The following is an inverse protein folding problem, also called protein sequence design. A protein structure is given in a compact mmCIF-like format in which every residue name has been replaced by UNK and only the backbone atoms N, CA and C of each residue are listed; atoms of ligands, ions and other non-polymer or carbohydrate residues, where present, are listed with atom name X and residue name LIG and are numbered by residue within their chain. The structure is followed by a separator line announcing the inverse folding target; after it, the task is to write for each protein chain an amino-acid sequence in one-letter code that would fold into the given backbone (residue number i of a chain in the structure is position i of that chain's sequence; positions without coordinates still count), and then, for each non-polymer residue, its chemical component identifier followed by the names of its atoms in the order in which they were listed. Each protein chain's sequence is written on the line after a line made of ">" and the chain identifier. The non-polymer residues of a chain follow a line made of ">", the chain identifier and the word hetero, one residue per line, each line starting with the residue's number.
data_IF_568189233633
#
_entry.id   IF_568189233633
#
_cell.length_a   1.000
_cell.length_b   1.000
_cell.length_c   1.000
_cell.angle_alpha   90.00
_cell.angle_beta   90.00
_cell.angle_gamma   90.00
#
_symmetry.space_group_name_H-M   'P 1'
#
loop_
_entity.id
_entity.type
_entity.pdbx_description
1 polymer ?
#
# COMPACT_ATOMS: atom_id res chain seq x y z
N UNK A 1 -66.02 -74.91 18.97
CA UNK A 1 -66.22 -73.02 18.99
C UNK A 1 -64.85 -72.54 19.52
N UNK A 2 -63.66 -73.02 18.96
CA UNK A 2 -62.88 -71.44 18.77
C UNK A 2 -63.03 -70.38 19.58
N UNK A 3 -61.79 -70.08 19.59
CA UNK A 3 -61.59 -68.16 20.56
C UNK A 3 -59.85 -68.50 20.47
N UNK A 4 -59.37 -68.00 19.24
CA UNK A 4 -57.80 -67.58 19.06
C UNK A 4 -57.87 -66.36 19.71
N UNK A 5 -56.89 -66.09 20.76
CA UNK A 5 -56.74 -64.46 21.68
C UNK A 5 -55.39 -64.59 21.12
N UNK A 6 -55.37 -63.32 19.99
CA UNK A 6 -54.22 -62.62 18.91
C UNK A 6 -53.41 -61.66 19.04
N UNK A 7 -52.31 -61.86 19.71
CA UNK A 7 -51.56 -61.18 20.15
C UNK A 7 -51.32 -59.57 19.15
N UNK A 8 -51.78 -58.33 19.19
CA UNK A 8 -52.18 -57.04 19.09
C UNK A 8 -50.32 -56.32 18.85
N UNK A 9 -49.50 -56.97 18.00
CA UNK A 9 -48.22 -56.27 17.35
C UNK A 9 -48.55 -55.28 17.36
N UNK A 10 -48.76 -54.43 17.66
CA UNK A 10 -48.38 -52.54 16.99
C UNK A 10 -47.48 -52.63 15.79
N UNK A 11 -47.21 -53.09 14.62
CA UNK A 11 -46.26 -52.40 13.75
C UNK A 11 -46.37 -50.89 14.22
N UNK A 12 -44.87 -50.25 14.76
CA UNK A 12 -44.81 -48.84 14.13
C UNK A 12 -43.88 -49.11 13.27
N UNK A 13 -44.54 -48.30 12.05
CA UNK A 13 -44.35 -47.97 10.65
C UNK A 13 -43.08 -47.18 10.85
N UNK A 14 -41.46 -47.68 10.97
CA UNK A 14 -40.35 -47.38 10.91
C UNK A 14 -40.38 -47.53 9.21
N UNK A 15 -40.62 -46.29 8.47
CA UNK A 15 -39.80 -46.03 7.20
C UNK A 15 -39.31 -44.73 7.52
N UNK A 16 -38.18 -44.54 7.41
CA UNK A 16 -37.38 -42.95 7.31
C UNK A 16 -37.86 -42.17 5.88
N UNK A 17 -38.33 -41.23 5.91
CA UNK A 17 -38.63 -40.25 5.10
C UNK A 17 -37.58 -40.49 3.92
N UNK A 18 -38.12 -40.20 2.75
CA UNK A 18 -36.89 -40.46 1.62
C UNK A 18 -35.85 -39.00 2.01
N UNK A 19 -34.44 -39.13 1.84
CA UNK A 19 -33.61 -38.32 1.73
C UNK A 19 -33.57 -37.33 0.98
N UNK A 20 -34.58 -37.33 0.16
CA UNK A 20 -35.05 -35.64 -0.85
C UNK A 20 -35.99 -35.25 -0.34
N UNK A 21 -36.75 -35.42 0.52
CA UNK A 21 -37.91 -34.82 1.41
C UNK A 21 -37.29 -34.00 2.85
N UNK A 22 -35.94 -34.38 3.21
CA UNK A 22 -35.49 -33.87 4.13
C UNK A 22 -34.31 -32.39 3.89
N UNK A 23 -33.87 -32.85 2.51
CA UNK A 23 -33.64 -31.79 1.86
C UNK A 23 -34.33 -30.52 1.23
N UNK A 24 -35.43 -30.99 0.58
CA UNK A 24 -36.73 -30.00 0.37
C UNK A 24 -37.18 -29.57 2.27
N UNK A 25 -37.84 -30.45 2.83
CA UNK A 25 -37.92 -29.26 4.39
C UNK A 25 -36.71 -28.62 5.08
N UNK A 26 -35.39 -28.70 5.15
CA UNK A 26 -34.57 -28.12 5.60
C UNK A 26 -34.33 -26.96 4.28
N UNK A 27 -34.60 -26.91 3.29
CA UNK A 27 -34.77 -25.72 1.76
C UNK A 27 -35.61 -24.94 2.40
N UNK A 28 -37.02 -25.57 2.77
CA UNK A 28 -38.15 -24.37 2.94
C UNK A 28 -37.92 -23.81 4.26
N UNK A 29 -37.16 -24.53 5.22
CA UNK A 29 -37.17 -24.08 6.68
C UNK A 29 -36.20 -22.63 6.27
N UNK A 30 -34.75 -23.25 5.72
CA UNK A 30 -34.11 -21.79 5.11
C UNK A 30 -34.99 -20.33 4.23
N UNK A 31 -35.58 -21.09 3.53
CA UNK A 31 -36.73 -20.06 2.61
C UNK A 31 -37.52 -19.06 3.97
N UNK A 32 -38.33 -19.66 4.75
CA UNK A 32 -39.26 -19.25 5.97
C UNK A 32 -38.20 -18.48 6.34
N UNK A 33 -37.10 -19.06 7.35
CA UNK A 33 -36.58 -17.95 8.21
C UNK A 33 -35.49 -17.02 7.07
N UNK A 34 -34.87 -16.53 5.83
CA UNK A 34 -34.71 -15.68 5.04
C UNK A 34 -36.27 -15.19 5.27
N UNK A 35 -37.49 -15.26 4.73
CA UNK A 35 -38.44 -14.48 4.52
C UNK A 35 -38.96 -13.76 5.88
N UNK A 36 -38.80 -14.44 7.25
CA UNK A 36 -38.77 -14.20 8.24
C UNK A 36 -38.26 -13.11 8.87
N UNK A 37 -36.47 -13.02 8.51
CA UNK A 37 -35.69 -11.92 8.08
C UNK A 37 -35.63 -11.08 7.76
N UNK A 38 -36.08 -10.95 6.50
CA UNK A 38 -36.19 -10.18 5.70
C UNK A 38 -37.52 -9.01 5.73
N UNK A 39 -38.59 -9.97 6.07
CA UNK A 39 -39.95 -9.16 7.08
C UNK A 39 -39.60 -8.69 8.20
N UNK A 40 -38.65 -8.70 9.21
CA UNK A 40 -37.95 -8.20 10.00
C UNK A 40 -37.26 -7.60 10.32
N UNK A 41 -36.85 -7.09 8.77
CA UNK A 41 -36.12 -5.71 8.43
C UNK A 41 -36.82 -4.56 7.52
N UNK A 42 -37.68 -5.23 7.03
CA UNK A 42 -39.17 -3.93 6.75
C UNK A 42 -39.44 -3.13 7.75
N UNK A 43 -39.43 -4.03 8.93
CA UNK A 43 -40.69 -3.90 10.11
C UNK A 43 -40.01 -3.09 11.22
N UNK A 44 -38.26 -3.44 10.63
CA UNK A 44 -37.39 -2.73 11.68
C UNK A 44 -36.35 -2.35 10.86
N UNK A 45 -36.01 -1.01 9.95
CA UNK A 45 -35.08 -0.93 9.48
C UNK A 45 -34.00 -0.74 9.82
N UNK A 46 -32.47 -1.34 10.08
CA UNK A 46 -31.49 -1.39 10.61
C UNK A 46 -31.12 0.65 10.37
N UNK A 47 -30.45 1.28 11.59
CA UNK A 47 -30.43 2.52 10.99
C UNK A 47 -29.32 2.18 9.99
N UNK A 48 -29.47 3.52 9.20
CA UNK A 48 -28.32 3.95 7.90
C UNK A 48 -27.34 4.26 9.02
N UNK A 49 -26.03 3.34 8.37
CA UNK A 49 -24.78 3.66 9.51
C UNK A 49 -24.14 4.93 8.58
N UNK A 50 -24.18 5.87 9.10
CA UNK A 50 -23.13 7.16 8.62
C UNK A 50 -21.96 6.48 8.31
N UNK A 51 -21.44 7.57 7.18
CA UNK A 51 -20.00 7.26 6.65
C UNK A 51 -18.67 7.15 7.66
N UNK A 52 -19.01 7.92 8.97
CA UNK A 52 -18.02 8.14 10.04
C UNK A 52 -18.61 6.24 10.89
N UNK A 53 -19.10 5.73 10.90
CA UNK A 53 -19.85 4.52 11.75
C UNK A 53 -18.74 3.36 10.59
N UNK A 54 -19.21 3.40 8.94
CA UNK A 54 -18.82 2.26 8.40
C UNK A 54 -16.76 2.89 8.18
N UNK A 55 -16.45 3.74 8.63
CA UNK A 55 -14.98 3.97 8.15
C UNK A 55 -14.40 3.41 9.12
N UNK A 56 -15.21 4.06 10.89
CA UNK A 56 -14.88 2.88 12.21
C UNK A 56 -14.65 1.61 11.85
N UNK A 57 -15.52 1.36 11.59
CA UNK A 57 -16.19 -0.67 11.17
C UNK A 57 -14.58 -1.12 10.32
N UNK A 58 -14.58 -0.31 9.46
CA UNK A 58 -13.51 -0.73 8.46
C UNK A 58 -12.48 -0.46 9.03
N UNK A 59 -11.60 0.20 9.69
CA UNK A 59 -11.03 0.41 10.80
C UNK A 59 -10.79 -1.07 11.45
N UNK A 60 -11.74 -1.35 12.62
CA UNK A 60 -11.84 -2.62 13.40
C UNK A 60 -11.68 -3.66 12.35
N UNK A 61 -12.24 -3.58 10.89
CA UNK A 61 -11.87 -5.16 10.34
C UNK A 61 -10.55 -5.30 10.07
N UNK A 62 -9.85 -3.93 9.40
CA UNK A 62 -8.57 -3.90 9.46
C UNK A 62 -7.31 -4.57 10.14
N UNK A 63 -7.27 -3.91 11.50
CA UNK A 63 -7.19 -4.01 12.71
C UNK A 63 -6.82 -5.07 12.91
N UNK A 64 -8.09 -5.93 12.90
CA UNK A 64 -7.94 -7.35 13.25
C UNK A 64 -7.61 -7.95 12.72
N UNK A 65 -7.38 -7.84 11.37
CA UNK A 65 -6.62 -8.68 10.08
C UNK A 65 -5.54 -8.49 10.48
N UNK A 66 -4.84 -7.06 10.51
CA UNK A 66 -3.35 -7.55 10.72
C UNK A 66 -3.19 -7.55 12.30
N UNK A 67 -3.99 -8.06 13.09
CA UNK A 67 -3.54 -8.68 14.08
C UNK A 67 -3.08 -7.87 15.36
N UNK A 68 -3.14 -6.80 15.65
CA UNK A 68 -3.62 -5.34 16.20
C UNK A 68 -4.55 -5.45 17.60
N UNK A 69 -3.92 -5.92 18.67
CA UNK A 69 -5.26 -5.79 19.84
C UNK A 69 -5.52 -7.50 19.35
N UNK A 70 -5.73 -8.56 19.42
CA UNK A 70 -6.16 -9.66 19.41
C UNK A 70 -5.31 -10.72 19.52
N UNK A 71 -6.18 -11.55 20.22
CA UNK A 71 -4.93 -13.03 20.79
C UNK A 71 -4.27 -13.48 19.27
N UNK A 72 -4.64 -14.01 18.69
CA UNK A 72 -4.37 -14.30 17.21
C UNK A 72 -3.80 -13.28 16.32
N UNK A 73 -2.49 -14.06 16.38
CA UNK A 73 -1.49 -13.12 15.23
C UNK A 73 -2.08 -14.24 13.83
N UNK A 74 -1.72 -13.12 12.55
CA UNK A 74 -1.99 -13.60 11.42
C UNK A 74 -0.82 -14.70 11.51
N UNK A 75 -1.09 -16.07 10.50
CA UNK A 75 -0.17 -16.60 10.31
C UNK A 75 0.85 -16.75 9.05
N UNK A 76 0.37 -15.45 8.16
CA UNK A 76 1.03 -14.72 7.27
C UNK A 76 1.39 -13.23 7.41
N UNK A 77 1.88 -12.70 7.96
CA UNK A 77 2.36 -10.68 8.09
C UNK A 77 1.44 -10.56 7.29
N UNK A 78 0.86 -9.56 7.35
CA UNK A 78 -0.24 -8.34 6.89
C UNK A 78 0.82 -7.15 6.69
N UNK A 79 1.24 -7.13 4.78
CA UNK A 79 2.18 -6.22 4.53
C UNK A 79 1.07 -4.82 3.76
N UNK A 80 1.58 -3.27 3.58
CA UNK A 80 0.56 -2.32 3.16
C UNK A 80 2.06 -1.98 1.99
N UNK A 81 1.66 -2.48 0.80
CA UNK A 81 2.64 -1.97 -0.39
C UNK A 81 2.33 -1.35 -1.18
N UNK A 82 3.18 -0.09 -1.30
CA UNK A 82 3.13 1.01 -1.98
C UNK A 82 3.69 0.42 -3.79
N UNK A 83 2.79 0.78 -4.14
CA UNK A 83 3.14 0.36 -6.00
C UNK A 83 2.35 1.41 -7.08
N UNK A 84 2.82 1.38 -8.22
CA UNK A 84 2.46 1.61 -9.41
C UNK A 84 1.18 1.31 -9.94
N UNK A 85 0.09 1.17 -10.12
CA UNK A 85 -1.33 0.61 -10.61
C UNK A 85 -0.05 0.63 -12.28
N UNK A 86 -0.19 -0.90 -12.79
CA UNK A 86 0.19 -1.14 -13.95
C UNK A 86 -0.92 -0.54 -15.20
N UNK A 87 -0.06 -0.33 -16.48
CA UNK A 87 -0.78 -0.11 -17.60
C UNK A 87 -1.75 -1.04 -17.63
N UNK A 88 -2.85 -0.76 -18.14
CA UNK A 88 -3.67 -2.30 -18.27
C UNK A 88 -5.09 -1.93 -18.99
N UNK A 89 -5.28 -2.22 -20.38
CA UNK A 89 -6.46 -1.86 -21.00
C UNK A 89 -8.19 -1.89 -20.08
N UNK A 90 -7.96 -2.77 -19.11
CA UNK A 90 -9.36 -2.47 -17.96
C UNK A 90 -9.26 -1.19 -17.10
N UNK A 91 -10.55 -1.23 -16.96
CA UNK A 91 -10.88 0.31 -16.16
C UNK A 91 -10.50 0.76 -14.56
N UNK A 92 -8.99 -0.24 -14.44
CA UNK A 92 -8.38 0.40 -12.76
C UNK A 92 -9.19 -0.74 -11.94
N UNK A 93 -7.98 -0.83 -11.02
CA UNK A 93 -8.99 -1.33 -9.44
C UNK A 93 -10.07 -0.43 -8.92
N UNK A 94 -10.72 -1.02 -8.44
CA UNK A 94 -11.81 -0.35 -7.76
C UNK A 94 -11.21 -0.37 -5.92
N UNK A 95 -11.40 0.69 -5.35
CA UNK A 95 -10.77 1.23 -4.55
C UNK A 95 -11.70 0.31 -3.39
N UNK A 96 -11.02 0.07 -2.15
CA UNK A 96 -11.83 -0.77 -1.42
C UNK A 96 -12.15 0.11 -0.13
N UNK A 97 -12.06 1.45 -0.04
CA UNK A 97 -12.37 2.29 0.84
C UNK A 97 -14.20 2.33 1.18
N UNK A 98 -14.33 2.69 2.04
CA UNK A 98 -16.33 2.36 2.45
C UNK A 98 -17.27 3.34 2.04
N UNK A 99 -15.95 4.55 1.53
CA UNK A 99 -16.84 5.79 0.76
C UNK A 99 -16.17 6.02 0.09
N UNK A 100 -15.34 5.18 -1.20
CA UNK A 100 -14.70 5.57 -2.22
C UNK A 100 -15.15 4.94 -3.62
N UNK A 101 -16.11 5.72 -4.29
CA UNK A 101 -16.67 4.42 -5.41
C UNK A 101 -15.77 4.70 -6.72
N UNK A 102 -14.98 5.74 -6.41
CA UNK A 102 -13.86 5.67 -7.45
C UNK A 102 -12.81 4.68 -7.82
N UNK A 103 -12.13 4.23 -9.22
CA UNK A 103 -11.34 3.53 -9.57
C UNK A 103 -9.88 4.07 -9.35
N UNK A 104 -9.23 3.62 -9.30
CA UNK A 104 -7.56 3.73 -8.65
C UNK A 104 -7.19 3.65 -10.80
N UNK A 105 -6.40 4.99 -10.92
CA UNK A 105 -6.02 4.98 -12.59
C UNK A 105 -5.06 4.47 -12.80
N UNK A 106 -4.18 3.95 -14.16
CA UNK A 106 -3.03 4.03 -14.41
C UNK A 106 -2.30 4.63 -13.54
N UNK A 107 -1.07 4.01 -13.59
CA UNK A 107 0.19 4.79 -13.44
C UNK A 107 0.29 5.94 -12.41
N UNK A 108 -0.89 5.78 -11.26
CA UNK A 108 -1.25 6.34 -10.29
C UNK A 108 -0.44 5.13 -9.11
N UNK A 109 0.14 6.41 -7.43
CA UNK A 109 0.45 5.18 -6.44
C UNK A 109 -0.57 4.94 -5.86
N UNK A 110 -0.65 3.36 -5.35
CA UNK A 110 -1.81 3.42 -4.57
C UNK A 110 -1.06 2.13 -3.73
N UNK A 111 -2.14 1.84 -2.25
CA UNK A 111 -1.73 0.43 -1.31
C UNK A 111 -2.40 -0.65 -2.26
N UNK A 112 -1.33 -1.59 -1.79
CA UNK A 112 -2.23 -2.89 -1.92
C UNK A 112 -1.63 -3.90 -0.08
N UNK A 113 -2.91 -3.58 0.50
CA UNK A 113 -3.15 -4.80 1.24
C UNK A 113 -2.71 -6.56 1.30
N UNK A 114 -1.70 -7.01 1.53
CA UNK A 114 -1.51 -8.55 1.10
C UNK A 114 -0.77 -9.15 2.19
N UNK A 115 -1.83 -10.59 2.72
CA UNK A 115 -2.82 -10.93 2.09
C UNK A 115 -3.89 -9.74 2.44
N UNK A 116 -4.72 -9.46 1.58
CA UNK A 116 -6.66 -9.08 1.90
C UNK A 116 -7.30 -9.82 2.58
N UNK A 117 -8.26 -9.06 2.93
CA UNK A 117 -9.33 -9.35 4.16
C UNK A 117 -10.28 -10.25 3.26
N UNK A 118 -10.69 -10.40 1.94
CA UNK A 118 -11.13 -10.96 1.21
C UNK A 118 -10.66 -12.79 1.14
N UNK A 119 -11.77 -13.32 1.24
CA UNK A 119 -11.96 -15.17 1.54
C UNK A 119 -10.33 -15.87 0.93
N UNK A 120 -10.52 -15.09 -0.69
CA UNK A 120 -9.12 -15.61 -1.58
C UNK A 120 -7.95 -15.14 -1.22
N UNK A 121 -7.47 -14.35 -0.09
CA UNK A 121 -6.46 -13.77 0.03
C UNK A 121 -5.91 -12.70 -0.72
N UNK A 122 -6.72 -11.85 -1.81
CA UNK A 122 -6.11 -11.63 -2.95
C UNK A 122 -5.60 -10.26 -2.44
N UNK A 123 -5.52 -9.33 -2.70
CA UNK A 123 -4.95 -8.08 -2.58
C UNK A 123 -6.07 -6.95 -2.24
N UNK A 124 -6.34 -6.48 -1.70
CA UNK A 124 -7.18 -5.19 -1.13
C UNK A 124 -6.26 -3.69 -1.66
N UNK A 125 -7.16 -3.14 -3.08
CA UNK A 125 -6.31 -2.00 -3.37
C UNK A 125 -7.28 -0.33 -2.77
N UNK A 126 -6.25 0.41 -2.35
CA UNK A 126 -7.04 1.23 -1.97
C UNK A 126 -6.02 2.75 -2.52
N UNK A 127 -6.37 3.96 -2.92
CA UNK A 127 -6.03 5.13 -3.08
C UNK A 127 -4.97 5.32 -1.52
N UNK A 128 -3.81 5.91 -1.96
CA UNK A 128 -3.24 6.33 -0.97
C UNK A 128 -4.16 7.02 0.12
N UNK A 129 -4.34 8.12 -0.09
CA UNK A 129 -5.31 9.08 1.00
C UNK A 129 -6.23 8.42 1.28
N UNK A 130 -7.13 7.05 0.92
CA UNK A 130 -8.10 6.60 1.43
C UNK A 130 -7.87 5.73 2.32
N UNK A 131 -6.43 5.14 1.95
CA UNK A 131 -5.99 3.95 3.23
C UNK A 131 -5.58 4.73 4.31
N UNK A 132 -4.71 6.35 4.45
CA UNK A 132 -4.50 6.90 5.43
C UNK A 132 -5.94 7.11 5.91
N UNK A 133 -7.51 6.87 5.69
CA UNK A 133 -8.43 7.16 6.26
C UNK A 133 -8.68 6.12 7.56
N UNK A 134 -7.67 4.90 7.18
CA UNK A 134 -8.17 3.71 7.53
C UNK A 134 -6.85 3.39 8.67
N UNK A 135 -6.29 3.97 9.07
CA UNK A 135 -4.46 3.28 9.50
C UNK A 135 -4.20 5.09 10.22
N UNK A 136 -3.52 4.70 11.50
CA UNK A 136 -2.71 5.51 12.01
C UNK A 136 -0.95 5.10 11.87
N UNK A 137 -0.43 5.88 10.86
CA UNK A 137 1.22 5.61 11.14
C UNK A 137 1.92 6.63 12.02
N UNK A 138 1.04 7.07 13.13
CA UNK A 138 1.93 7.64 14.32
C UNK A 138 2.10 6.59 14.99
N UNK A 139 1.65 5.17 14.42
CA UNK A 139 1.70 3.83 15.63
C UNK A 139 3.10 3.40 14.62
N UNK A 140 4.00 2.55 15.40
CA UNK A 140 5.02 2.04 14.85
C UNK A 140 3.94 0.35 14.06
N UNK A 141 3.35 -0.20 14.53
CA UNK A 141 2.60 -1.47 14.34
C UNK A 141 1.75 -1.41 12.61
N UNK A 142 1.50 0.02 12.33
CA UNK A 142 1.02 0.44 11.15
C UNK A 142 2.10 0.99 9.81
N UNK A 143 3.13 1.67 10.87
CA UNK A 143 4.18 2.52 9.89
C UNK A 143 5.21 0.90 9.24
N UNK A 144 5.50 0.25 10.45
CA UNK A 144 6.47 -1.25 9.78
C UNK A 144 5.98 -1.89 8.96
N UNK A 145 4.47 -1.87 8.61
CA UNK A 145 4.08 -2.83 7.33
C UNK A 145 3.96 -1.89 6.23
N UNK A 146 4.43 -0.88 6.08
CA UNK A 146 4.56 0.13 4.48
C UNK A 146 5.73 -0.47 4.10
N UNK A 147 5.73 -1.05 2.95
CA UNK A 147 6.86 -1.83 2.19
C UNK A 147 6.73 -1.17 0.88
N UNK A 148 7.50 -0.26 0.22
CA UNK A 148 7.28 0.03 -1.27
C UNK A 148 7.74 -0.63 -2.32
N UNK A 149 7.07 -1.11 -2.86
CA UNK A 149 7.48 -2.26 -4.11
C UNK A 149 8.64 -1.37 -5.53
N UNK A 150 9.82 -2.12 -4.83
CA UNK A 150 11.12 -2.67 -5.18
C UNK A 150 11.35 -3.57 -6.17
N UNK A 151 12.50 -3.33 -7.22
CA UNK A 151 13.11 -4.19 -7.52
C UNK A 151 14.09 -5.82 -6.22
N UNK A 152 14.11 -5.18 -5.04
CA UNK A 152 14.07 -6.08 -3.92
C UNK A 152 12.89 -6.99 -3.17
N UNK A 153 11.54 -5.99 -3.27
CA UNK A 153 10.54 -6.96 -2.32
C UNK A 153 9.75 -7.35 -3.19
N UNK A 154 9.40 -7.06 -4.42
CA UNK A 154 8.37 -7.25 -5.65
C UNK A 154 7.89 -8.96 -5.93
N UNK A 155 9.22 -9.62 -5.14
CA UNK A 155 8.60 -11.20 -4.77
C UNK A 155 7.60 -11.74 -3.47
N UNK A 156 7.96 -10.18 -2.47
CA UNK A 156 7.32 -10.36 -1.27
C UNK A 156 5.70 -9.92 -1.47
N UNK A 157 5.66 -9.23 -2.78
CA UNK A 157 4.38 -8.82 -3.06
C UNK A 157 3.37 -10.14 -3.66
N UNK A 158 4.26 -11.03 -3.88
CA UNK A 158 3.62 -12.22 -5.07
C UNK A 158 3.36 -11.86 -5.94
N UNK A 159 4.23 -11.04 -7.08
CA UNK A 159 4.37 -10.76 -8.16
C UNK A 159 4.96 -11.50 -9.10
N UNK A 160 4.92 -11.93 -10.04
CA UNK A 160 5.40 -13.15 -10.69
C UNK A 160 6.64 -12.39 -11.55
N UNK A 161 7.19 -12.83 -12.06
CA UNK A 161 8.93 -12.12 -12.50
C UNK A 161 8.42 -12.04 -13.90
N UNK A 162 7.65 -12.05 -14.76
CA UNK A 162 7.32 -11.25 -15.87
C UNK A 162 6.62 -9.68 -15.33
N UNK A 163 6.14 -9.62 -14.34
CA UNK A 163 5.76 -8.51 -14.01
C UNK A 163 6.80 -7.53 -13.69
N UNK A 164 7.49 -8.32 -12.89
CA UNK A 164 9.27 -7.89 -12.64
C UNK A 164 9.64 -7.19 -13.51
N UNK A 165 9.66 -8.05 -14.38
CA UNK A 165 10.55 -7.91 -15.69
C UNK A 165 10.40 -6.27 -16.93
N UNK A 166 9.19 -6.53 -16.49
CA UNK A 166 8.43 -5.44 -17.55
C UNK A 166 8.69 -3.90 -16.44
N UNK A 167 8.83 -3.71 -15.03
CA UNK A 167 8.44 -2.62 -14.47
C UNK A 167 7.01 -2.75 -13.56
N UNK A 168 6.13 -3.08 -14.14
CA UNK A 168 4.87 -3.20 -13.67
C UNK A 168 4.77 -3.31 -12.25
N UNK A 169 3.79 -2.49 -11.75
CA UNK A 169 3.57 -2.09 -10.12
C UNK A 169 5.15 -1.45 -9.14
N UNK A 170 6.41 -1.73 -9.82
CA UNK A 170 7.55 -1.11 -9.30
C UNK A 170 7.32 0.31 -9.45
N UNK A 171 7.90 0.87 -8.28
CA UNK A 171 7.81 2.12 -7.60
C UNK A 171 8.76 2.75 -8.71
N UNK A 172 8.90 3.98 -9.23
CA UNK A 172 10.03 4.82 -9.84
C UNK A 172 10.66 5.10 -8.67
N UNK A 173 12.24 5.75 -9.29
CA UNK A 173 13.18 6.33 -8.41
C UNK A 173 12.74 7.06 -7.55
N UNK A 174 12.68 8.20 -7.34
CA UNK A 174 12.31 9.55 -6.89
C UNK A 174 10.53 9.15 -5.80
N UNK A 175 9.86 8.39 -6.19
CA UNK A 175 8.95 7.54 -4.79
C UNK A 175 9.14 6.76 -4.22
N UNK A 176 10.14 5.90 -4.67
CA UNK A 176 11.08 5.02 -3.65
C UNK A 176 11.76 5.27 -2.57
N UNK A 177 12.34 6.40 -3.11
CA UNK A 177 13.75 7.65 -2.08
C UNK A 177 12.48 8.08 -1.01
N UNK A 178 11.42 8.43 -1.93
CA UNK A 178 10.99 9.58 -1.09
C UNK A 178 9.87 9.11 -0.01
N UNK A 179 9.74 7.80 -0.57
CA UNK A 179 8.67 6.77 1.19
C UNK A 179 9.81 6.47 1.71
N UNK A 180 10.46 5.99 1.18
CA UNK A 180 12.04 5.27 2.81
C UNK A 180 12.24 6.65 3.13
N UNK A 181 12.52 7.78 3.18
CA UNK A 181 12.82 8.62 3.55
C UNK A 181 11.32 9.14 4.84
N UNK A 182 10.38 9.15 4.26
CA UNK A 182 9.28 9.75 4.89
C UNK A 182 9.12 8.44 6.20
N UNK A 183 9.10 6.88 5.74
CA UNK A 183 9.39 6.07 7.08
C UNK A 183 10.31 6.24 7.51
N UNK A 184 11.60 6.46 7.53
CA UNK A 184 12.38 6.62 8.52
C UNK A 184 12.23 7.74 9.42
N UNK A 185 11.53 8.53 8.84
CA UNK A 185 11.37 10.46 9.60
C UNK A 185 10.39 10.06 10.44
N UNK A 186 9.21 9.23 9.89
CA UNK A 186 8.21 9.07 11.14
C UNK A 186 8.89 8.17 12.10
N UNK A 187 9.26 6.97 11.93
CA UNK A 187 9.83 5.94 12.67
C UNK A 187 10.82 6.45 13.81
N UNK A 188 11.41 7.92 13.41
CA UNK A 188 12.23 8.86 14.42
C UNK A 188 11.45 9.16 15.55
N UNK A 189 10.32 10.22 15.38
CA UNK A 189 9.82 10.43 15.54
C UNK A 189 8.42 10.13 16.68
N UNK A 190 8.51 8.50 16.09
CA UNK A 190 7.62 7.70 17.03
C UNK A 190 8.69 7.20 18.25
N UNK A 191 10.30 6.90 17.86
CA UNK A 191 11.01 7.03 18.86
C UNK A 191 11.47 7.44 19.56
N UNK A 192 11.30 8.77 19.96
CA UNK A 192 11.20 9.88 20.23
C UNK A 192 10.02 10.08 21.40
N UNK A 193 8.93 9.72 20.52
CA UNK A 193 7.84 9.98 21.19
C UNK A 193 7.73 8.56 22.66
N UNK A 194 8.29 7.67 22.42
CA UNK A 194 8.33 6.56 22.94
C UNK A 194 9.44 6.21 23.98
N UNK A 195 10.26 7.16 23.92
CA UNK A 195 11.69 7.41 24.49
C UNK A 195 12.72 6.17 24.18
N UNK A 196 12.09 5.79 22.82
CA UNK A 196 13.50 4.86 22.36
C UNK A 196 14.95 5.06 21.74
N UNK A 197 15.72 4.70 21.77
CA UNK A 197 17.25 5.25 21.63
C UNK A 197 16.98 5.12 19.76
N UNK A 198 17.57 6.24 19.47
CA UNK A 198 17.15 6.39 17.84
C UNK A 198 19.09 5.85 17.55
N UNK A 199 18.92 4.34 17.01
CA UNK A 199 20.39 4.11 17.18
C UNK A 199 20.69 4.59 15.65
N UNK A 200 22.04 5.37 15.31
CA UNK A 200 22.67 6.46 14.14
C UNK A 200 22.98 5.15 12.90
N UNK A 201 22.26 5.64 11.78
CA UNK A 201 23.16 5.11 10.73
C UNK A 201 24.26 5.61 10.77
N UNK A 202 24.62 4.51 10.09
CA UNK A 202 26.68 4.25 9.65
C UNK A 202 26.28 5.08 8.50
N UNK A 203 27.57 6.44 8.96
CA UNK A 203 27.99 7.55 8.11
C UNK A 203 28.01 7.77 6.78
N UNK A 204 28.63 6.47 6.19
CA UNK A 204 29.11 6.57 4.74
C UNK A 204 27.54 5.83 4.45
N UNK A 205 26.83 5.07 4.69
CA UNK A 205 25.82 4.74 4.34
C UNK A 205 24.52 5.95 3.85
N UNK A 206 24.22 6.74 5.42
CA UNK A 206 23.62 8.08 5.68
C UNK A 206 24.07 8.83 4.67
N UNK A 207 25.43 9.44 4.22
CA UNK A 207 25.93 10.01 2.95
C UNK A 207 25.35 9.26 1.77
N UNK A 208 25.39 8.02 1.60
CA UNK A 208 25.19 7.51 0.12
C UNK A 208 23.72 7.52 -0.10
N UNK A 209 22.98 8.00 1.01
CA UNK A 209 21.25 7.48 0.90
C UNK A 209 20.62 9.20 0.99
N UNK A 210 21.55 9.93 1.51
CA UNK A 210 20.89 11.59 1.53
C UNK A 210 21.69 12.59 0.48
N UNK A 211 22.92 12.66 0.39
CA UNK A 211 24.06 13.49 -0.06
C UNK A 211 24.10 13.02 -1.26
N UNK A 212 24.35 11.59 -1.81
CA UNK A 212 24.41 11.54 -3.27
C UNK A 212 23.80 12.35 -4.62
N UNK A 213 24.94 12.87 -5.25
CA UNK A 213 24.38 13.72 -6.40
C UNK A 213 24.89 15.18 -5.58
N UNK A 214 25.08 15.72 -4.55
CA UNK A 214 25.69 16.88 -4.07
C UNK A 214 27.01 17.11 -4.59
N UNK A 215 27.78 18.04 -5.14
CA UNK A 215 28.99 18.84 -5.33
C UNK A 215 29.46 18.17 -3.94
N UNK A 216 29.02 18.50 -2.42
CA UNK A 216 30.66 18.03 -1.24
C UNK A 216 30.21 16.59 -1.15
N UNK A 217 29.53 15.89 -2.26
CA UNK A 217 29.28 14.36 -1.65
C UNK A 217 30.37 13.19 -2.29
N UNK A 218 31.13 12.81 -1.23
CA UNK A 218 32.31 11.93 -1.45
C UNK A 218 32.08 10.18 -1.88
N UNK A 219 32.00 10.07 -2.57
CA UNK A 219 32.12 8.74 -2.79
C UNK A 219 32.74 7.11 -2.42
N UNK A 220 32.16 6.66 -1.67
CA UNK A 220 33.14 5.79 -0.27
C UNK A 220 31.68 4.35 -0.81
N UNK A 221 32.38 3.21 -1.15
CA UNK A 221 31.72 2.02 -1.24
C UNK A 221 31.89 1.39 0.20
N UNK A 222 30.21 0.79 0.43
CA UNK A 222 29.60 0.39 1.59
C UNK A 222 29.75 -0.88 1.87
N UNK A 223 30.44 -1.54 2.56
CA UNK A 223 30.59 -2.77 3.04
C UNK A 223 29.18 -3.68 3.21
N UNK A 224 29.44 -5.30 2.63
CA UNK A 224 28.38 -5.51 2.19
C UNK A 224 27.02 -5.15 1.30
N UNK A 225 27.20 -4.04 0.42
CA UNK A 225 26.46 -3.43 -0.68
C UNK A 225 26.86 -4.42 -2.06
N UNK A 226 26.52 -4.82 -2.91
CA UNK A 226 26.58 -4.85 -4.39
C UNK A 226 27.00 -3.42 -4.99
N UNK A 227 27.90 -3.83 -6.17
CA UNK A 227 28.34 -2.73 -6.71
C UNK A 227 26.86 -2.03 -7.70
N UNK A 228 26.36 -3.05 -8.31
CA UNK A 228 25.10 -2.58 -8.89
C UNK A 228 24.03 -1.39 -8.10
N UNK A 229 24.55 -2.08 -6.60
CA UNK A 229 23.14 -1.18 -5.53
C UNK A 229 23.62 0.49 -5.57
N UNK A 230 25.19 0.28 -5.00
CA UNK A 230 26.25 1.36 -5.12
C UNK A 230 25.90 1.99 -6.09
N UNK A 231 25.94 1.39 -7.05
CA UNK A 231 26.24 2.76 -8.37
C UNK A 231 24.65 3.33 -8.72
N UNK A 232 23.79 2.77 -8.22
CA UNK A 232 21.95 3.10 -8.62
C UNK A 232 22.30 3.74 -7.52
N UNK A 233 22.38 4.06 -5.97
CA UNK A 233 21.85 4.42 -5.37
C UNK A 233 23.20 6.01 -5.15
N UNK A 234 24.20 5.83 -6.66
CA UNK A 234 25.25 7.00 -6.18
C UNK A 234 24.84 8.41 -7.28
N UNK A 235 23.92 7.50 -7.74
CA UNK A 235 23.53 7.92 -9.41
C UNK A 235 22.15 8.51 -9.64
N UNK A 236 21.29 6.87 -10.40
CA UNK A 236 20.10 6.94 -10.74
C UNK A 236 19.07 7.17 -9.32
N UNK A 237 19.66 6.86 -8.77
CA UNK A 237 18.65 7.35 -7.22
C UNK A 237 19.11 8.46 -6.31
N UNK A 238 20.41 9.37 -7.27
CA UNK A 238 20.49 10.40 -6.34
C UNK A 238 19.78 10.96 -5.75
N UNK A 239 19.03 11.46 -4.59
CA UNK A 239 18.31 12.69 -4.16
C UNK A 239 18.60 13.97 -4.56
N UNK A 240 19.98 14.38 -4.49
CA UNK A 240 20.13 15.96 -4.94
C UNK A 240 20.95 15.98 -6.47
N UNK A 241 20.60 16.93 -6.69
CA UNK A 241 20.86 17.28 -8.04
C UNK A 241 21.68 18.50 -8.21
N UNK A 242 23.20 18.76 -8.51
CA UNK A 242 24.02 19.90 -8.85
C UNK A 242 24.72 19.92 -10.12
N UNK A 243 25.01 21.16 -10.09
CA UNK A 243 25.81 21.67 -11.62
C UNK A 243 26.95 21.86 -11.91
N UNK A 244 27.93 20.46 -10.47
CA UNK A 244 29.18 20.50 -10.32
C UNK A 244 29.80 21.00 -8.93
N UNK A 245 31.20 20.84 -8.54
CA UNK A 245 31.86 20.76 -7.57
C UNK A 245 31.80 21.78 -7.10
N UNK A 246 31.21 22.81 -7.35
CA UNK A 246 31.61 24.33 -6.96
C UNK A 246 29.98 25.14 -7.09
N UNK A 247 29.20 23.93 -7.35
CA UNK A 247 27.33 24.10 -7.11
C UNK A 247 27.00 24.48 -5.60
N UNK A 248 26.30 25.78 -5.43
CA UNK A 248 25.33 26.25 -3.91
C UNK A 248 24.19 26.73 -3.70
N UNK A 249 23.56 26.24 -5.09
CA UNK A 249 22.30 26.51 -4.86
C UNK A 249 21.46 24.62 -5.33
N UNK A 250 22.07 23.21 -4.77
CA UNK A 250 21.87 22.54 -5.12
C UNK A 250 20.22 22.39 -5.17
N UNK A 251 19.75 21.08 -6.40
CA UNK A 251 18.42 20.78 -6.00
C UNK A 251 18.25 19.35 -4.85
N UNK A 252 17.22 19.87 -4.22
CA UNK A 252 16.86 18.19 -3.26
C UNK A 252 15.70 17.57 -3.26
N UNK A 253 15.43 16.53 -3.29
CA UNK A 253 14.31 15.82 -3.60
C UNK A 253 13.28 15.64 -2.00
N UNK A 254 14.29 15.23 -0.96
CA UNK A 254 13.64 15.76 0.34
C UNK A 254 13.32 16.74 0.88
N UNK A 255 14.10 18.02 0.38
CA UNK A 255 13.46 19.66 0.44
C UNK A 255 12.32 19.68 0.34
N UNK A 256 12.32 19.59 -1.05
CA UNK A 256 11.44 19.76 -2.28
C UNK A 256 9.77 19.17 -1.66
N UNK A 257 9.76 17.91 -1.28
CA UNK A 257 8.16 17.10 -1.04
C UNK A 257 8.43 16.71 0.28
N UNK A 258 9.04 16.55 1.34
CA UNK A 258 8.81 16.55 2.40
C UNK A 258 8.20 17.69 3.91
N UNK A 259 6.97 17.93 3.67
CA UNK A 259 6.40 19.13 3.84
C UNK A 259 6.72 19.27 5.74
N UNK A 260 7.22 18.25 5.98
CA UNK A 260 7.85 18.55 7.53
C UNK A 260 9.38 18.42 7.72
N UNK A 261 9.43 18.83 8.27
CA UNK A 261 11.02 18.77 8.71
C UNK A 261 11.34 17.67 9.55
N UNK A 262 10.35 17.30 10.04
CA UNK A 262 10.69 15.67 11.41
C UNK A 262 11.54 16.14 12.66
N UNK A 263 11.16 17.40 12.53
CA UNK A 263 11.64 17.49 13.91
C UNK A 263 10.87 17.97 15.50
N UNK A 264 10.05 18.23 14.77
CA UNK A 264 8.70 18.10 15.77
C UNK A 264 7.89 16.83 16.21
N UNK A 265 7.11 16.58 17.30
CA UNK A 265 6.41 15.24 17.33
C UNK A 265 5.21 15.92 17.01
N UNK A 266 4.67 16.93 16.82
CA UNK A 266 3.42 17.17 16.43
C UNK A 266 3.39 17.00 14.88
N UNK A 267 4.28 16.74 14.17
CA UNK A 267 4.06 16.19 12.88
C UNK A 267 3.73 14.56 12.57
N UNK A 268 3.52 14.24 13.81
CA UNK A 268 2.69 12.86 13.78
C UNK A 268 1.66 13.11 13.88
N UNK A 269 0.60 14.22 14.07
CA UNK A 269 -0.37 14.86 13.61
C UNK A 269 -1.32 14.80 12.69
N UNK A 270 -0.19 14.55 11.38
CA UNK A 270 -0.37 15.12 9.74
C UNK A 270 -1.03 13.31 9.10
N UNK A 271 -2.26 13.51 9.36
CA UNK A 271 -2.39 12.03 8.67
C UNK A 271 -2.43 11.50 7.37
N UNK A 272 -2.39 12.44 6.43
CA UNK A 272 -2.07 12.49 4.84
C UNK A 272 -1.16 12.78 4.21
N UNK A 273 0.26 12.92 5.51
CA UNK A 273 1.53 13.40 4.42
C UNK A 273 2.04 12.68 4.11
N UNK A 274 1.55 10.81 3.84
CA UNK A 274 2.18 10.01 2.71
C UNK A 274 1.56 10.36 0.80
N UNK A 275 0.11 10.87 1.19
CA UNK A 275 -0.47 10.58 0.08
C UNK A 275 -0.59 12.05 -0.54
N UNK A 276 0.05 13.02 -0.13
CA UNK A 276 0.31 14.41 -0.20
C UNK A 276 1.82 14.87 -0.96
N UNK A 277 2.89 14.19 -0.49
CA UNK A 277 4.06 14.28 -0.50
C UNK A 277 4.05 13.22 -1.96
N UNK A 278 3.39 12.33 -2.07
CA UNK A 278 3.20 11.50 -3.18
C UNK A 278 2.60 12.01 -4.85
N UNK A 279 1.73 12.68 -4.30
CA UNK A 279 0.32 13.75 -4.93
C UNK A 279 1.25 14.86 -5.70
N UNK A 280 2.26 15.57 -5.17
CA UNK A 280 3.15 16.34 -5.64
C UNK A 280 4.24 15.78 -6.53
N UNK A 281 5.16 15.16 -5.71
CA UNK A 281 5.45 14.45 -6.61
C UNK A 281 4.94 13.62 -8.22
N UNK A 282 4.09 13.10 -8.39
CA UNK A 282 3.13 12.92 -9.13
C UNK A 282 3.33 14.15 -10.39
N UNK A 283 2.44 15.26 -9.58
CA UNK A 283 2.85 16.22 -10.53
C UNK A 283 4.11 16.84 -10.96
N UNK A 284 4.91 16.91 -10.47
CA UNK A 284 5.75 17.67 -10.62
C UNK A 284 6.43 16.50 -11.91
N UNK A 285 6.50 15.28 -11.47
CA UNK A 285 6.94 14.09 -12.45
C UNK A 285 6.38 14.45 -13.70
N UNK A 286 4.98 14.37 -13.91
CA UNK A 286 4.20 14.97 -15.33
C UNK A 286 4.40 16.17 -16.02
N UNK A 287 4.88 17.36 -15.05
CA UNK A 287 5.09 18.43 -15.78
C UNK A 287 7.10 18.16 -16.19
N UNK A 288 7.78 17.85 -15.42
CA UNK A 288 9.00 17.64 -16.18
C UNK A 288 9.15 16.71 -17.32
N UNK A 289 8.51 15.91 -17.27
CA UNK A 289 8.49 14.88 -18.40
C UNK A 289 7.63 14.98 -19.43
N UNK A 290 6.24 15.70 -19.41
CA UNK A 290 5.51 16.32 -20.50
C UNK A 290 6.49 17.11 -21.53
N UNK A 291 6.10 16.60 -23.09
CA UNK A 291 6.54 17.40 -23.76
C UNK A 291 5.49 18.82 -23.91
N UNK A 292 6.09 19.74 -24.17
CA UNK A 292 5.44 21.79 -23.87
C UNK A 292 4.32 21.42 -24.61
N UNK A 293 4.16 20.84 -26.14
CA UNK A 293 3.02 20.52 -26.79
C UNK A 293 1.56 19.77 -25.79
N UNK A 294 1.81 18.81 -24.85
CA UNK A 294 1.07 18.14 -23.98
C UNK A 294 0.22 19.22 -22.71
N UNK A 295 1.09 20.19 -22.50
CA UNK A 295 0.85 21.47 -21.55
C UNK A 295 0.44 22.53 -21.93
N UNK A 296 -1.29 22.98 -21.23
CA UNK A 296 -1.78 23.78 -21.19
C UNK A 296 -0.67 25.08 -21.08
N UNK A 297 -1.31 26.68 -20.97
CA UNK A 297 -0.44 27.56 -20.45
C UNK A 297 0.05 27.47 -18.92
N UNK A 298 -0.62 27.09 -18.29
CA UNK A 298 -0.58 27.19 -16.72
C UNK A 298 0.58 26.35 -16.86
N UNK A 299 0.27 24.95 -17.32
CA UNK A 299 1.30 23.87 -16.86
C UNK A 299 2.91 24.35 -17.39
N UNK A 300 2.75 25.02 -18.53
CA UNK A 300 4.32 25.51 -18.99
C UNK A 300 4.61 26.16 -17.81
N UNK A 301 4.23 26.92 -17.17
CA UNK A 301 4.24 28.26 -16.31
C UNK A 301 4.89 27.09 -14.95
N UNK A 302 4.27 26.69 -14.96
CA UNK A 302 4.26 25.46 -13.37
C UNK A 302 5.55 24.86 -14.03
N UNK A 303 5.96 24.48 -15.09
CA UNK A 303 7.03 23.33 -15.51
C UNK A 303 8.31 24.79 -15.22
N UNK A 304 8.08 25.79 -15.96
CA UNK A 304 8.91 26.57 -15.80
C UNK A 304 9.81 27.37 -14.58
N UNK A 305 9.04 26.97 -13.21
CA UNK A 305 8.78 27.58 -12.17
C UNK A 305 9.79 26.18 -11.72
N UNK A 306 9.58 25.13 -12.02
CA UNK A 306 10.69 24.00 -11.38
C UNK A 306 12.20 24.11 -11.81
N UNK A 307 12.48 24.92 -12.42
CA UNK A 307 13.82 25.27 -12.89
C UNK A 307 14.15 23.90 -13.75
N UNK A 308 15.48 24.60 -14.72
CA UNK A 308 16.23 23.35 -15.39
C UNK A 308 16.79 22.24 -14.35
N UNK A 309 17.34 22.78 -13.20
CA UNK A 309 17.92 21.73 -12.05
C UNK A 309 16.62 20.19 -11.61
N UNK A 310 15.81 20.91 -11.33
CA UNK A 310 14.27 19.87 -10.95
C UNK A 310 14.11 19.25 -12.20
N UNK A 311 14.11 19.78 -13.09
CA UNK A 311 13.23 19.17 -14.38
C UNK A 311 14.30 17.65 -14.43
N UNK A 312 15.93 18.10 -14.29
CA UNK A 312 16.82 16.90 -14.71
C UNK A 312 16.63 16.28 -14.14
N UNK A 313 16.74 15.86 -12.56
CA UNK A 313 16.58 15.40 -11.31
C UNK A 313 15.28 14.49 -11.34
N UNK A 314 13.81 15.10 -11.60
CA UNK A 314 13.24 14.51 -11.71
C UNK A 314 13.08 13.40 -12.77
N UNK A 315 13.63 14.01 -13.91
CA UNK A 315 13.42 12.89 -14.92
C UNK A 315 14.50 11.94 -14.64
N UNK A 316 15.81 12.05 -13.91
CA UNK A 316 16.28 11.09 -13.60
C UNK A 316 15.46 9.83 -12.75
N UNK A 317 14.90 10.50 -11.67
CA UNK A 317 14.43 9.90 -10.43
C UNK A 317 13.50 8.88 -10.77
N UNK A 318 12.33 9.44 -12.01
CA UNK A 318 11.08 8.99 -12.60
C UNK A 318 11.39 7.55 -13.19
N UNK A 319 12.89 7.47 -13.25
CA UNK A 319 12.95 6.18 -13.93
C UNK A 319 12.56 4.79 -12.95
N UNK A 320 12.03 3.68 -13.38
CA UNK A 320 11.98 2.69 -12.76
C UNK A 320 13.17 1.58 -12.55
N UNK A 321 14.03 1.81 -10.97
CA UNK A 321 15.41 0.67 -10.88
C UNK A 321 14.73 -0.69 -11.34
N UNK A 322 15.27 -1.18 -12.60
CA UNK A 322 15.11 -2.66 -12.84
C UNK A 322 16.01 -3.32 -12.07
N UNK A 323 15.44 -4.50 -12.00
CA UNK A 323 16.57 -5.96 -11.06
C UNK A 323 17.54 -6.09 -11.90
N UNK A 324 18.87 -6.34 -11.17
CA UNK A 324 19.83 -6.47 -11.83
C UNK A 324 19.62 -7.97 -12.40
N UNK A 325 19.40 -8.30 -13.29
CA UNK A 325 19.54 -9.83 -14.51
C UNK A 325 20.43 -10.31 -14.34
N UNK A 326 21.48 -10.15 -14.73
CA UNK A 326 23.21 -10.64 -14.95
C UNK A 326 23.51 -11.06 -13.60
N UNK A 327 23.36 -10.18 -12.06
CA UNK A 327 23.84 -10.77 -11.40
C UNK A 327 22.61 -11.84 -10.86
N UNK A 328 21.73 -11.85 -10.91
CA UNK A 328 20.57 -13.04 -10.86
C UNK A 328 20.35 -14.54 -11.79
N UNK A 329 21.05 -14.42 -12.51
CA UNK A 329 21.42 -15.54 -13.48
C UNK A 329 22.55 -16.20 -13.28
N UNK A 330 23.45 -15.34 -13.04
CA UNK A 330 25.15 -15.71 -12.79
C UNK A 330 25.72 -15.95 -10.95
N UNK A 331 24.67 -15.94 -10.39
CA UNK A 331 24.94 -16.15 -8.71
C UNK A 331 24.89 -17.64 -8.42
#
# INVERSE_FOLDING_TARGET
>A
MDGENSKGKRKRSRFPAPLDELDEERRERSRQRYQDLMKHYEDHPLPKLTDEDRIDLAKSALRNHIGIGGERHPRIAVLFFIELTPHSASRGAACQHVTCDDRIEEDSYRIAVHPGMNVYQSPDFYHVRCFEDLVDFSQGAYLDRIVPVTRYNARMRGLKGRSISYGNYLLDGGAERLILEWKSSMGKLIDRRDGVPIEPMEPDLNDLLRKSGSASYQSKIIDGMSRHEFFNLSTNLAPIESDGAEDQEEWNLFERYLSMTFDDIEDLNEPHSLSDMLSEWKTDKFLACANEDKLNDKGKDEKEKLGEKAIRAIRRLSSIPMPDFQSALLG
#
